data_IF_284562837174
#
_entry.id   IF_284562837174
#
_cell.length_a   1.000
_cell.length_b   1.000
_cell.length_c   1.000
_cell.angle_alpha   90.00
_cell.angle_beta   90.00
_cell.angle_gamma   90.00
#
_symmetry.space_group_name_H-M   'P 1'
#
loop_
_entity.id
_entity.type
_entity.pdbx_description
1 polymer ?
#
# COMPACT_ATOMS: atom_id res chain seq x y z
N UNK A 1 -5.94 -18.74 7.60
CA UNK A 1 -5.87 -17.34 7.09
C UNK A 1 -5.44 -17.35 5.81
N UNK A 2 -6.28 -16.81 5.14
CA UNK A 2 -6.11 -16.90 3.46
C UNK A 2 -6.13 -15.41 2.78
N UNK A 3 -6.83 -14.41 3.71
CA UNK A 3 -6.79 -13.45 3.00
C UNK A 3 -5.80 -12.61 2.67
N UNK A 4 -5.25 -11.44 2.05
CA UNK A 4 -4.67 -10.25 1.80
C UNK A 4 -5.11 -9.30 1.77
N UNK A 5 -5.20 -8.27 2.51
CA UNK A 5 -5.96 -6.46 2.40
C UNK A 5 -4.75 -5.75 1.96
N UNK A 6 -5.26 -4.77 0.94
CA UNK A 6 -4.65 -3.89 0.09
C UNK A 6 -5.36 -2.26 0.42
N UNK A 7 -5.11 -1.63 1.63
CA UNK A 7 -5.74 -0.16 1.89
C UNK A 7 -5.31 1.10 0.62
N UNK A 8 -5.97 1.66 0.50
CA UNK A 8 -5.79 2.79 0.14
C UNK A 8 -5.01 2.47 -2.05
N UNK A 9 -5.48 1.28 -2.00
CA UNK A 9 -4.83 0.61 -3.70
C UNK A 9 -6.11 0.72 -4.41
N UNK A 10 -5.72 1.26 -5.28
CA UNK A 10 -6.33 1.44 -6.56
C UNK A 10 -6.44 0.47 -7.73
N UNK A 11 -5.36 0.01 -7.94
CA UNK A 11 -4.58 -0.80 -9.03
C UNK A 11 -5.19 -2.35 -8.78
N UNK A 12 -4.71 -2.33 -7.82
CA UNK A 12 -4.55 -3.70 -6.80
C UNK A 12 -2.97 -5.09 -7.38
N UNK A 13 -2.67 -4.12 -7.80
CA UNK A 13 -1.20 -4.67 -8.65
C UNK A 13 -0.11 -5.22 -7.52
N UNK A 14 -0.28 -5.05 -6.47
CA UNK A 14 0.52 -5.72 -5.66
C UNK A 14 -0.11 -7.27 -4.48
N UNK A 15 -1.52 -7.12 -4.84
CA UNK A 15 -1.70 -8.47 -4.65
C UNK A 15 -2.15 -9.35 -5.94
N UNK A 16 -1.17 -8.89 -7.08
CA UNK A 16 -1.99 -9.77 -8.12
C UNK A 16 -0.63 -11.19 -7.40
N UNK A 17 0.76 -11.47 -7.13
CA UNK A 17 1.25 -12.53 -6.74
C UNK A 17 0.74 -13.30 -5.29
N UNK A 18 -0.17 -12.56 -4.48
CA UNK A 18 -0.55 -13.63 -3.36
C UNK A 18 -1.93 -13.93 -4.50
N UNK A 19 -2.49 -13.55 -5.37
CA UNK A 19 -3.65 -14.40 -5.84
C UNK A 19 -3.35 -15.43 -6.55
N UNK A 20 -2.06 -15.04 -6.99
CA UNK A 20 -1.83 -16.02 -8.12
C UNK A 20 -0.94 -17.54 -6.81
N UNK A 21 -0.70 -17.34 -5.87
CA UNK A 21 -0.69 -18.59 -5.17
C UNK A 21 -2.24 -18.50 -4.13
N UNK A 22 -3.04 -18.42 -4.80
CA UNK A 22 -4.39 -19.24 -4.24
C UNK A 22 -5.15 -18.11 -2.89
N UNK A 23 -4.68 -17.30 -2.91
CA UNK A 23 -5.22 -15.95 -1.53
C UNK A 23 -6.39 -15.40 -2.31
N UNK A 24 -7.40 -15.02 -1.18
CA UNK A 24 -8.69 -14.20 -1.57
C UNK A 24 -8.13 -12.62 -1.42
N UNK A 25 -8.09 -12.40 -2.07
CA UNK A 25 -7.29 -10.61 -2.16
C UNK A 25 -7.97 -9.88 -2.25
N UNK A 26 -8.33 -8.48 -1.37
CA UNK A 26 -8.71 -6.98 -1.48
C UNK A 26 -8.45 -6.01 -1.48
N UNK A 27 -9.02 -5.11 -2.76
CA UNK A 27 -8.37 -4.32 -2.96
C UNK A 27 -9.19 -3.15 -2.31
N UNK A 28 -8.50 -2.27 -1.44
CA UNK A 28 -9.70 -1.18 -0.75
C UNK A 28 -9.30 0.69 -1.57
N UNK A 29 -10.34 1.35 -1.89
CA UNK A 29 -9.89 2.67 -2.47
C UNK A 29 -10.96 3.62 -2.33
N UNK A 30 -10.64 4.63 -1.99
CA UNK A 30 -12.01 5.45 -2.05
C UNK A 30 -12.59 5.46 -3.02
N UNK A 31 -11.79 5.56 -4.44
CA UNK A 31 -12.64 5.96 -5.89
C UNK A 31 -12.93 4.12 -6.36
N UNK A 32 -13.40 3.12 -5.46
CA UNK A 32 -13.72 2.03 -6.00
C UNK A 32 -15.41 2.18 -5.54
N UNK A 33 -16.52 1.86 -6.53
CA UNK A 33 -17.68 2.19 -6.78
C UNK A 33 -18.16 1.28 -6.10
N UNK A 34 -17.99 -0.53 -5.87
CA UNK A 34 -18.71 -1.59 -5.63
C UNK A 34 -18.25 -1.66 -3.90
N UNK A 35 -19.55 -1.75 -2.93
CA UNK A 35 -19.69 -1.84 -1.56
C UNK A 35 -18.69 -3.63 -1.42
N UNK A 36 -18.23 -4.00 -0.22
CA UNK A 36 -18.08 -5.56 -0.45
C UNK A 36 -18.87 -6.51 -0.52
N UNK A 37 -20.24 -5.97 -0.75
CA UNK A 37 -21.17 -7.29 -1.17
C UNK A 37 -21.87 -7.30 -2.28
N UNK A 38 -21.08 -6.22 -3.27
CA UNK A 38 -21.62 -6.12 -4.82
C UNK A 38 -19.71 -6.80 -5.34
N UNK A 39 -18.80 -6.37 -4.37
CA UNK A 39 -17.71 -6.35 -5.42
C UNK A 39 -17.55 -8.34 -5.98
N UNK A 40 -17.83 -7.87 -7.56
CA UNK A 40 -17.55 -9.48 -7.99
C UNK A 40 -15.77 -9.58 -7.73
N UNK A 41 -15.18 -11.06 -7.42
CA UNK A 41 -13.93 -11.57 -7.34
C UNK A 41 -13.35 -11.71 -9.14
N UNK A 42 -12.25 -10.68 -8.72
CA UNK A 42 -11.64 -11.77 -10.33
C UNK A 42 -10.62 -11.90 -10.26
N UNK A 43 -10.56 -13.12 -10.79
CA UNK A 43 -9.93 -14.17 -10.93
C UNK A 43 -8.54 -13.98 -11.69
N UNK A 44 -7.48 -14.72 -10.36
CA UNK A 44 -5.76 -14.45 -10.38
C UNK A 44 -5.18 -15.63 -10.29
N UNK A 45 -4.88 -16.58 -11.17
CA UNK A 45 -4.18 -17.58 -10.86
C UNK A 45 -5.15 -18.81 -9.72
N UNK A 46 -4.70 -18.87 -8.41
CA UNK A 46 -5.70 -20.03 -7.87
C UNK A 46 -6.15 -19.25 -7.03
N UNK A 47 -6.07 -17.71 -7.05
CA UNK A 47 -6.96 -17.19 -6.36
C UNK A 47 -7.78 -16.14 -7.14
N UNK A 48 -8.04 -15.07 -5.91
CA UNK A 48 -9.09 -13.35 -6.93
C UNK A 48 -8.44 -12.41 -5.80
N UNK A 49 -8.94 -11.21 -6.72
CA UNK A 49 -9.08 -9.72 -6.00
C UNK A 49 -10.27 -9.49 -6.44
N UNK A 50 -11.06 -9.04 -5.03
CA UNK A 50 -11.94 -8.37 -5.30
C UNK A 50 -11.61 -6.44 -4.65
N UNK A 51 -11.89 -6.00 -5.49
CA UNK A 51 -12.16 -4.73 -5.73
C UNK A 51 -12.92 -3.66 -4.68
N UNK A 52 -13.02 -2.96 -3.80
CA UNK A 52 -13.98 -3.09 -2.68
C UNK A 52 -13.86 -1.08 -2.42
N UNK A 53 -15.05 -0.30 -2.49
CA UNK A 53 -14.85 0.66 -1.74
C UNK A 53 -13.98 1.07 -0.66
N UNK A 54 -13.46 1.89 0.00
CA UNK A 54 -12.79 2.32 1.33
C UNK A 54 -13.78 3.16 1.96
N UNK A 55 -14.63 2.79 2.87
CA UNK A 55 -15.61 3.43 3.64
C UNK A 55 -14.69 4.14 4.97
N UNK A 56 -15.23 5.25 5.20
CA UNK A 56 -14.40 6.25 6.36
C UNK A 56 -14.34 5.77 7.44
N UNK A 57 -15.42 4.80 7.65
CA UNK A 57 -15.36 3.68 8.78
C UNK A 57 -14.55 2.32 9.17
N UNK A 58 -13.79 2.24 9.13
CA UNK A 58 -12.89 1.04 8.85
C UNK A 58 -13.22 -0.40 10.15
N UNK A 59 -14.33 0.24 11.02
CA UNK A 59 -14.75 -0.71 11.32
C UNK A 59 -15.70 -2.10 11.38
N UNK A 60 -15.94 -2.19 9.99
CA UNK A 60 -16.69 -2.62 8.95
C UNK A 60 -15.91 -3.95 8.10
N UNK A 61 -14.89 -3.20 8.11
CA UNK A 61 -13.91 -3.75 7.55
C UNK A 61 -12.56 -4.95 8.26
N UNK A 62 -12.98 -4.26 9.47
CA UNK A 62 -11.92 -4.87 10.45
C UNK A 62 -12.71 -5.98 10.74
N UNK A 63 -14.47 -6.01 11.39
CA UNK A 63 -15.14 -6.94 11.19
C UNK A 63 -15.05 -8.20 10.32
N UNK A 64 -15.14 -7.89 8.98
CA UNK A 64 -15.15 -8.72 8.18
C UNK A 64 -14.29 -9.66 7.72
N UNK A 65 -12.80 -9.04 8.36
CA UNK A 65 -11.55 -9.76 8.09
C UNK A 65 -10.51 -10.20 9.54
N UNK A 66 -11.20 -9.66 10.29
CA UNK A 66 -10.60 -10.36 11.56
C UNK A 66 -10.24 -11.76 11.71
N UNK A 67 -9.18 -12.26 12.19
CA UNK A 67 -8.90 -13.79 12.02
C UNK A 67 -8.75 -14.74 11.11
N UNK A 68 -9.04 -14.34 9.88
CA UNK A 68 -8.67 -14.10 8.44
C UNK A 68 -7.68 -13.58 7.88
N UNK A 69 -6.95 -12.48 8.11
CA UNK A 69 -6.25 -12.06 7.26
C UNK A 69 -4.99 -12.55 7.80
N UNK A 70 -3.96 -12.69 6.74
CA UNK A 70 -2.55 -13.36 6.56
C UNK A 70 -1.71 -11.89 6.17
N UNK A 71 -1.83 -10.95 6.26
CA UNK A 71 -0.91 -10.25 5.46
C UNK A 71 -1.89 -8.49 5.46
N UNK A 72 -1.14 -7.52 5.32
CA UNK A 72 -1.92 -6.44 4.95
C UNK A 72 -0.84 -5.36 4.92
N UNK A 73 -1.55 -4.28 3.47
CA UNK A 73 -0.60 -3.72 2.94
C UNK A 73 -1.80 -2.21 2.67
N UNK A 74 -0.73 -0.79 3.08
CA UNK A 74 -1.50 0.10 2.99
C UNK A 74 -0.32 1.23 1.95
N UNK A 75 -1.45 2.07 1.23
CA UNK A 75 -0.81 3.25 0.58
C UNK A 75 -1.51 4.56 0.71
N UNK A 76 -1.47 4.80 2.30
CA UNK A 76 -2.43 6.13 2.56
C UNK A 76 -1.77 7.23 1.90
N UNK A 77 -2.34 8.23 1.36
CA UNK A 77 -2.28 9.41 0.40
C UNK A 77 -1.08 10.29 0.78
N UNK A 78 -0.01 9.99 0.14
CA UNK A 78 1.30 10.59 0.05
C UNK A 78 1.22 12.05 -0.30
N UNK A 79 0.51 12.73 -0.81
CA UNK A 79 0.56 13.82 -2.39
C UNK A 79 0.84 15.04 -1.02
N UNK A 80 0.02 14.25 0.03
CA UNK A 80 0.43 16.15 1.25
C UNK A 80 1.17 16.25 1.57
N UNK A 81 1.97 14.59 2.35
CA UNK A 81 3.24 14.53 2.79
C UNK A 81 5.01 14.92 2.02
N UNK A 82 4.75 13.97 0.74
CA UNK A 82 6.06 13.78 0.37
C UNK A 82 6.98 15.17 -0.15
N UNK A 83 7.84 15.15 -0.31
CA UNK A 83 9.04 16.43 -0.40
C UNK A 83 9.07 16.91 -1.60
N UNK A 84 8.37 15.53 -2.77
CA UNK A 84 8.44 15.87 -4.07
C UNK A 84 6.99 16.84 -4.09
N UNK A 85 5.78 16.80 -3.37
CA UNK A 85 4.65 17.75 -3.20
C UNK A 85 4.88 18.58 -2.39
N UNK A 86 5.88 19.35 -2.51
CA UNK A 86 6.23 20.80 -1.45
C UNK A 86 6.33 22.01 -1.78
N UNK A 87 6.01 21.89 -3.07
CA UNK A 87 5.76 23.00 -3.81
C UNK A 87 4.79 23.82 -3.78
N UNK A 88 3.32 22.92 -3.49
CA UNK A 88 2.08 22.69 -3.66
C UNK A 88 1.40 22.92 -2.29
N UNK A 89 2.44 22.94 -0.96
CA UNK A 89 2.30 22.80 0.32
C UNK A 89 1.41 24.30 0.64
N UNK A 90 1.99 25.38 0.27
CA UNK A 90 1.54 26.81 0.51
C UNK A 90 0.11 26.83 -0.34
N UNK A 91 -0.59 26.73 -0.98
CA UNK A 91 -1.93 26.39 -1.87
C UNK A 91 -2.71 25.58 -1.11
N UNK A 92 -2.03 24.38 -0.80
CA UNK A 92 -3.23 23.29 -0.33
C UNK A 92 -3.74 24.49 1.06
N UNK A 93 -1.96 24.52 1.88
CA UNK A 93 -3.07 25.13 3.77
C UNK A 93 -3.77 26.15 3.37
N UNK A 94 -3.48 26.57 2.29
CA UNK A 94 -4.64 27.73 2.30
C UNK A 94 -6.38 27.54 2.27
N UNK A 95 -6.47 26.19 1.61
CA UNK A 95 -7.53 25.74 1.12
C UNK A 95 -7.91 25.00 2.59
N UNK A 96 -6.86 24.23 2.69
CA UNK A 96 -7.21 23.45 4.12
C UNK A 96 -6.05 23.26 4.62
N UNK A 97 -6.45 24.00 6.08
CA UNK A 97 -5.07 24.38 7.24
C UNK A 97 -4.67 23.11 7.84
N UNK A 98 -5.33 21.79 7.84
CA UNK A 98 -5.25 20.59 8.67
C UNK A 98 -4.83 19.56 7.40
N UNK A 99 -4.91 20.02 5.95
CA UNK A 99 -4.23 18.87 4.69
C UNK A 99 -3.52 18.05 5.43
N UNK A 100 -1.84 18.23 5.75
CA UNK A 100 -0.64 17.10 6.71
C UNK A 100 -1.56 16.32 7.42
N UNK A 101 -2.43 17.15 8.50
CA UNK A 101 -2.73 16.30 9.79
C UNK A 101 -3.91 15.25 9.49
N UNK A 102 -4.72 15.59 8.27
CA UNK A 102 -5.70 14.58 7.28
C UNK A 102 -4.67 13.28 7.06
N UNK A 103 -3.69 13.54 5.91
CA UNK A 103 -2.73 12.33 5.75
C UNK A 103 -1.99 11.87 6.73
N UNK A 104 -1.62 12.80 7.51
CA UNK A 104 -1.22 11.55 8.95
C UNK A 104 -2.21 10.60 9.53
N UNK A 105 -3.10 11.15 9.64
CA UNK A 105 -4.35 11.01 10.41
C UNK A 105 -4.85 9.32 9.87
N UNK A 106 -5.18 9.24 8.29
CA UNK A 106 -5.02 8.48 7.27
C UNK A 106 -3.98 7.25 7.33
N UNK A 107 -3.05 7.37 7.76
CA UNK A 107 -1.96 6.83 7.47
C UNK A 107 -1.62 5.83 9.25
N UNK A 108 -2.12 6.55 10.04
CA UNK A 108 -2.66 6.04 11.93
C UNK A 108 -3.93 5.69 11.82
N UNK A 109 -4.90 5.23 10.95
CA UNK A 109 -5.89 4.67 10.62
C UNK A 109 -5.44 3.32 10.02
N UNK A 110 -4.41 3.35 9.14
CA UNK A 110 -4.38 2.06 8.57
C UNK A 110 -3.88 1.54 9.48
N UNK A 111 -2.53 2.54 10.90
CA UNK A 111 -2.00 1.62 11.20
C UNK A 111 -3.14 0.64 12.93
N UNK A 112 -4.26 1.34 13.06
CA UNK A 112 -4.91 0.79 14.27
C UNK A 112 -5.81 -0.55 13.32
N UNK A 113 -6.49 -0.15 11.86
CA UNK A 113 -6.79 -1.30 10.92
C UNK A 113 -6.07 -2.58 11.22
N UNK A 114 -4.22 -2.30 10.84
CA UNK A 114 -3.68 -3.36 11.25
C UNK A 114 -3.61 -4.11 12.56
N UNK A 115 -3.40 -3.52 13.65
CA UNK A 115 -3.58 -3.70 15.26
C UNK A 115 -4.77 -4.56 15.17
N UNK A 116 -6.16 -4.41 14.88
CA UNK A 116 -7.38 -4.60 15.57
C UNK A 116 -7.67 -5.95 14.33
N UNK A 117 -6.80 -6.18 13.30
CA UNK A 117 -7.12 -7.28 12.55
C UNK A 117 -6.32 -8.47 12.82
N UNK A 118 -5.42 -8.12 14.30
CA UNK A 118 -5.15 -9.44 14.60
C UNK A 118 -3.88 -10.00 14.54
N UNK A 119 -2.64 -9.28 14.75
CA UNK A 119 -1.15 -9.71 15.40
C UNK A 119 -0.54 -10.45 13.47
N UNK A 120 -1.06 -10.11 12.32
CA UNK A 120 -0.75 -10.23 11.23
C UNK A 120 0.26 -9.10 10.77
N UNK A 121 1.30 -10.00 9.88
CA UNK A 121 2.45 -8.90 9.24
C UNK A 121 1.87 -7.38 8.75
N UNK A 122 2.12 -6.48 9.07
CA UNK A 122 1.68 -5.52 7.82
C UNK A 122 2.86 -4.55 7.05
N UNK A 123 2.76 -3.60 6.55
CA UNK A 123 3.47 -2.85 5.99
C UNK A 123 2.67 -1.59 5.29
N UNK A 124 3.23 -0.30 6.35
CA UNK A 124 2.37 0.75 5.05
C UNK A 124 3.60 1.80 4.69
N UNK A 125 3.31 2.21 3.18
CA UNK A 125 4.44 2.65 2.53
C UNK A 125 3.48 4.12 2.50
N UNK A 126 5.07 5.05 2.40
CA UNK A 126 4.85 6.43 1.88
C UNK A 126 6.19 6.88 1.68
N UNK A 127 6.13 7.70 0.37
CA UNK A 127 7.57 8.39 0.09
C UNK A 127 8.10 9.04 1.23
N UNK A 128 9.26 9.51 1.00
CA UNK A 128 10.14 10.50 1.62
C UNK A 128 9.66 12.19 1.94
N UNK A 129 9.70 12.13 3.38
CA UNK A 129 8.65 13.64 3.52
C UNK A 129 8.00 13.15 5.01
N UNK A 130 7.41 14.23 5.42
CA UNK A 130 6.42 14.91 6.45
C UNK A 130 6.09 13.80 7.32
N UNK A 131 5.81 12.79 7.01
CA UNK A 131 5.00 11.37 7.63
C UNK A 131 6.18 11.23 8.99
N UNK A 132 7.25 10.61 8.79
CA UNK A 132 8.12 10.39 9.86
C UNK A 132 8.90 11.53 10.61
N UNK A 133 8.03 12.88 10.23
CA UNK A 133 8.32 14.09 11.25
C UNK A 133 7.03 14.59 12.15
N UNK A 134 5.85 14.08 11.27
CA UNK A 134 4.49 14.40 12.33
C UNK A 134 4.37 13.10 12.80
N UNK A 135 4.76 11.83 12.76
CA UNK A 135 4.47 10.75 13.37
C UNK A 135 5.32 10.29 13.77
N UNK A 136 6.48 9.16 13.23
CA UNK A 136 7.12 8.52 13.41
C UNK A 136 8.31 8.13 12.91
N UNK A 137 9.57 7.86 12.97
CA UNK A 137 10.10 7.39 11.95
C UNK A 137 9.83 6.00 10.91
N UNK A 138 9.92 5.89 9.99
CA UNK A 138 9.68 4.52 9.36
C UNK A 138 10.92 3.49 9.32
N UNK A 139 10.36 1.74 9.59
CA UNK A 139 11.70 1.02 10.31
C UNK A 139 12.46 0.36 9.12
N UNK A 140 11.76 0.65 7.81
CA UNK A 140 12.74 0.51 6.57
C UNK A 140 12.36 1.82 5.25
N UNK A 141 13.49 1.75 4.70
CA UNK A 141 14.05 2.56 3.79
C UNK A 141 14.31 2.31 2.76
N UNK A 142 13.98 1.86 1.53
CA UNK A 142 14.87 1.05 0.58
C UNK A 142 14.30 1.69 -0.80
N UNK A 143 15.17 1.71 -2.18
CA UNK A 143 14.81 1.88 -3.18
C UNK A 143 14.48 0.81 -4.28
N UNK A 144 13.39 0.96 -5.27
CA UNK A 144 13.30 -0.23 -5.97
C UNK A 144 14.06 -1.06 -6.56
N UNK A 145 14.99 -0.63 -6.83
CA UNK A 145 15.99 -1.42 -7.39
C UNK A 145 16.91 -2.47 -7.01
N UNK A 146 16.90 -2.67 -5.39
CA UNK A 146 17.28 -3.16 -4.49
C UNK A 146 16.50 -4.35 -4.57
N UNK A 147 15.73 -4.68 -4.68
CA UNK A 147 14.43 -5.63 -5.00
C UNK A 147 14.67 -6.26 -6.53
N UNK A 148 14.93 -5.25 -7.61
CA UNK A 148 14.33 -5.82 -8.78
C UNK A 148 14.63 -6.98 -9.16
N UNK A 149 15.58 -7.80 -9.31
CA UNK A 149 16.01 -9.35 -9.41
C UNK A 149 14.70 -10.17 -8.73
N UNK A 150 13.83 -10.04 -8.22
CA UNK A 150 12.93 -10.49 -7.88
C UNK A 150 11.70 -10.55 -9.11
N UNK A 151 11.94 -9.78 -9.89
CA UNK A 151 10.96 -9.71 -11.05
C UNK A 151 11.94 -10.38 -11.98
N UNK A 152 11.26 -10.79 -12.79
CA UNK A 152 11.91 -11.45 -14.12
C UNK A 152 12.84 -10.65 -15.17
N UNK A 153 13.20 -10.77 -16.52
CA UNK A 153 14.13 -10.49 -16.96
C UNK A 153 13.44 -9.05 -17.80
N UNK A 154 12.51 -10.04 -18.29
CA UNK A 154 11.30 -9.54 -19.42
C UNK A 154 10.29 -8.70 -19.09
N UNK A 155 10.33 -8.29 -17.34
CA UNK A 155 9.32 -7.60 -16.56
C UNK A 155 9.03 -6.52 -17.16
N UNK A 156 7.89 -5.65 -17.78
CA UNK A 156 7.13 -4.97 -18.40
C UNK A 156 6.21 -4.23 -17.27
N UNK A 157 6.56 -2.75 -16.96
CA UNK A 157 5.44 -2.07 -15.64
C UNK A 157 4.13 -2.24 -16.35
N UNK A 158 3.18 -2.92 -15.81
CA UNK A 158 1.65 -3.05 -16.42
C UNK A 158 0.91 -1.32 -16.75
N UNK A 159 1.03 -0.99 -16.29
CA UNK A 159 0.73 0.46 -16.73
C UNK A 159 1.15 1.79 -17.25
N UNK A 160 2.84 1.68 -16.89
CA UNK A 160 3.37 2.73 -17.12
C UNK A 160 4.89 2.51 -18.31
N UNK A 161 4.76 1.57 -19.11
CA UNK A 161 6.04 0.90 -19.05
C UNK A 161 6.90 1.74 -20.21
N UNK A 162 6.27 2.81 -20.19
CA UNK A 162 7.51 3.58 -21.27
C UNK A 162 8.13 4.99 -20.53
N UNK A 163 7.56 5.08 -19.20
CA UNK A 163 8.19 5.44 -18.11
C UNK A 163 8.84 5.08 -17.25
N UNK A 164 9.05 3.83 -16.44
CA UNK A 164 9.53 3.09 -15.62
C UNK A 164 10.67 1.83 -16.03
N UNK A 165 11.61 1.91 -15.84
CA UNK A 165 12.40 0.83 -16.75
C UNK A 165 11.82 -0.52 -16.08
N UNK A 166 12.32 -1.52 -16.75
CA UNK A 166 12.08 -3.09 -16.35
C UNK A 166 12.69 -3.25 -15.04
N UNK A 167 11.66 -4.01 -14.36
CA UNK A 167 12.72 -4.81 -13.04
C UNK A 167 12.50 -3.67 -12.08
N UNK A 168 12.00 -2.38 -12.30
CA UNK A 168 11.99 -1.69 -10.68
C UNK A 168 13.08 -0.99 -10.88
N UNK A 169 13.90 -1.00 -11.82
CA UNK A 169 15.96 -0.16 -12.06
C UNK A 169 15.83 1.43 -11.63
N UNK A 170 15.44 1.83 -11.16
CA UNK A 170 15.17 3.30 -10.58
C UNK A 170 15.41 3.19 -9.28
N UNK A 171 15.99 4.57 -8.98
CA UNK A 171 15.86 5.45 -7.64
C UNK A 171 15.15 5.98 -7.24
N UNK A 172 14.66 5.70 -6.30
CA UNK A 172 13.29 6.19 -5.29
C UNK A 172 13.10 5.87 -3.95
N UNK A 173 13.58 6.64 -3.14
CA UNK A 173 13.35 6.06 -1.47
C UNK A 173 11.80 6.10 -1.39
N UNK A 174 11.68 4.94 -0.70
CA UNK A 174 10.33 4.52 -0.11
C UNK A 174 10.47 4.19 1.27
N UNK A 175 9.47 4.53 1.83
CA UNK A 175 9.30 4.22 3.42
C UNK A 175 8.41 3.34 3.77
N UNK A 176 8.74 2.26 4.92
CA UNK A 176 7.96 1.69 5.26
C UNK A 176 7.59 1.53 7.14
N UNK A 177 6.36 1.95 7.00
CA UNK A 177 6.22 1.75 8.81
C UNK A 177 5.50 0.14 9.10
N UNK A 178 6.12 -0.91 9.78
CA UNK A 178 5.48 -2.28 9.80
C UNK A 178 5.71 -2.81 11.30
N UNK A 179 4.92 -3.81 11.45
CA UNK A 179 4.36 -4.32 12.33
C UNK A 179 4.36 -5.86 12.65
N UNK A 180 4.13 -6.58 13.47
CA UNK A 180 3.78 -8.21 13.72
C UNK A 180 4.39 -8.82 13.25
N UNK A 181 6.20 -8.99 12.99
CA UNK A 181 7.01 -9.21 12.65
C UNK A 181 6.68 -9.55 11.31
N UNK A 182 7.02 -8.29 10.39
CA UNK A 182 7.20 -8.00 9.40
C UNK A 182 8.77 -8.26 9.05
N UNK A 183 9.03 -9.06 7.73
CA UNK A 183 10.47 -8.92 7.78
C UNK A 183 10.58 -8.62 6.37
N UNK A 184 11.38 -7.48 5.76
CA UNK A 184 12.25 -7.59 4.96
C UNK A 184 12.57 -8.66 3.44
N UNK A 185 12.12 -9.06 2.70
CA UNK A 185 13.50 -9.97 2.08
C UNK A 185 14.39 -9.53 1.98
N UNK A 186 15.23 -10.52 1.58
CA UNK A 186 16.61 -10.44 1.19
C UNK A 186 17.45 -9.35 -0.08
N UNK A 187 18.12 -8.68 0.12
CA UNK A 187 18.30 -7.55 -1.22
C UNK A 187 18.64 -8.57 -2.41
N UNK A 188 18.00 -8.38 -3.50
CA UNK A 188 18.42 -8.78 -4.79
C UNK A 188 18.25 -7.44 -5.70
N UNK A 189 19.50 -7.22 -5.89
CA UNK A 189 19.67 -5.45 -6.54
C UNK A 189 19.81 -5.95 -8.35
N UNK A 190 19.43 -5.08 -9.16
CA UNK A 190 19.59 -4.84 -10.45
C UNK A 190 20.35 -3.10 -10.73
N UNK A 191 20.68 -3.25 -11.77
CA UNK A 191 21.39 -1.81 -11.64
C UNK A 191 20.43 -0.61 -12.28
N UNK A 192 20.40 -0.08 -11.29
CA UNK A 192 19.57 1.22 -11.62
C UNK A 192 19.99 2.07 -12.80
#
# INVERSE_FOLDING_TARGET
MNRVISLYDKTGDGLIPWAAEGFECFAYHPQHRHAFHDSEPVPYGAGSISFVQLEDDLSRLISRHRDKTAFLMAFPPGEALSTGGARWWRQKSVADPDFQLKAVDAAKECWCAAEALGNVPFYIENPVGMLSQLWREPDHVFEPFQFGAYLPDDDVHPHWPDFLPPRDAYRRKICLWTGHDFKMPAELSVSP
#
